data_IF_712780886406
#
_entry.id   IF_712780886406
#
_cell.length_a   1.000
_cell.length_b   1.000
_cell.length_c   1.000
_cell.angle_alpha   90.00
_cell.angle_beta   90.00
_cell.angle_gamma   90.00
#
_symmetry.space_group_name_H-M   'P 1'
#
loop_
_entity.id
_entity.type
_entity.pdbx_description
1 polymer ?
#
# COMPACT_ATOMS: atom_id res chain seq x y z
N UNK A 1 16.00 12.03 26.44
CA UNK A 1 15.82 11.82 24.64
C UNK A 1 16.30 10.52 24.22
N UNK A 2 15.59 9.39 24.26
CA UNK A 2 15.84 7.95 24.00
C UNK A 2 16.41 8.04 22.39
N UNK A 3 15.81 8.89 21.42
CA UNK A 3 16.20 8.82 19.75
C UNK A 3 18.01 9.63 19.76
N UNK A 4 18.12 10.61 20.54
CA UNK A 4 19.41 11.30 19.86
C UNK A 4 19.94 10.85 20.27
N UNK A 5 20.06 10.51 21.91
CA UNK A 5 21.13 8.88 22.10
C UNK A 5 21.57 7.74 20.81
N UNK A 6 20.66 7.06 20.64
CA UNK A 6 20.28 5.98 19.65
C UNK A 6 20.90 6.23 18.70
N UNK A 7 20.95 7.74 17.77
CA UNK A 7 21.72 7.69 16.78
C UNK A 7 23.01 8.90 16.57
N UNK A 8 23.14 8.93 18.06
CA UNK A 8 24.83 9.55 18.30
C UNK A 8 24.56 10.88 17.78
N UNK A 9 23.96 11.62 17.17
CA UNK A 9 23.83 12.81 17.20
C UNK A 9 24.12 13.69 17.98
N UNK A 10 24.63 15.06 18.01
CA UNK A 10 25.14 15.94 18.75
C UNK A 10 24.02 16.78 18.94
N UNK A 11 23.28 17.29 18.03
CA UNK A 11 22.16 18.22 18.10
C UNK A 11 20.98 17.31 17.07
N UNK A 12 20.00 18.15 17.91
CA UNK A 12 18.85 17.49 17.03
C UNK A 12 18.66 18.55 16.02
N UNK A 13 18.58 17.89 14.75
CA UNK A 13 18.01 19.05 13.88
C UNK A 13 16.78 19.55 13.59
N UNK A 14 16.73 21.07 13.25
CA UNK A 14 15.55 21.43 12.82
C UNK A 14 15.08 20.90 11.80
N UNK A 15 13.48 20.85 11.87
CA UNK A 15 12.06 20.32 11.22
C UNK A 15 12.22 20.32 9.85
N UNK A 16 12.89 22.09 9.04
CA UNK A 16 13.24 22.12 8.22
C UNK A 16 14.62 21.29 7.61
N UNK A 17 15.32 21.33 7.93
CA UNK A 17 16.36 20.72 7.77
C UNK A 17 16.08 19.38 6.98
N UNK A 18 15.24 18.42 7.85
CA UNK A 18 15.08 17.14 8.07
C UNK A 18 13.88 17.45 6.58
N UNK A 19 13.08 18.34 6.24
CA UNK A 19 12.38 18.68 5.42
C UNK A 19 12.83 18.79 4.06
N UNK A 20 14.25 19.88 4.01
CA UNK A 20 14.80 20.02 3.11
C UNK A 20 15.60 18.79 2.59
N UNK A 21 16.28 17.75 3.73
CA UNK A 21 16.99 16.41 3.44
C UNK A 21 15.99 15.84 2.45
N UNK A 22 14.67 15.57 2.99
CA UNK A 22 14.11 14.41 2.27
C UNK A 22 13.21 14.93 0.78
N UNK A 23 13.22 16.20 0.42
CA UNK A 23 12.99 17.07 -1.02
C UNK A 23 14.32 16.53 -1.72
N UNK A 24 15.27 16.49 -1.16
CA UNK A 24 16.47 15.83 -2.18
C UNK A 24 16.81 13.99 -2.32
N UNK A 25 15.72 13.48 -1.55
CA UNK A 25 15.47 11.81 -1.79
C UNK A 25 15.02 11.71 -2.79
N UNK A 26 15.89 11.42 -4.13
CA UNK A 26 15.00 10.62 -5.30
C UNK A 26 14.21 9.32 -4.99
N UNK A 27 13.21 9.09 -5.72
CA UNK A 27 12.93 7.59 -5.38
C UNK A 27 13.13 6.78 -5.36
N UNK A 28 14.37 6.92 -6.77
CA UNK A 28 15.71 5.75 -7.10
C UNK A 28 16.51 5.32 -5.50
N UNK A 29 16.60 6.56 -5.01
CA UNK A 29 17.42 6.45 -3.83
C UNK A 29 16.60 5.42 -2.70
N UNK A 30 15.06 6.35 -2.41
CA UNK A 30 14.65 5.59 -1.28
C UNK A 30 14.31 3.83 -1.78
N UNK A 31 13.93 3.45 -3.13
CA UNK A 31 13.58 2.13 -3.76
C UNK A 31 15.08 1.38 -3.13
N UNK A 32 16.48 1.75 -3.49
CA UNK A 32 17.78 0.99 -2.95
C UNK A 32 17.27 0.86 -1.79
N UNK A 33 17.14 2.10 -0.59
CA UNK A 33 17.23 1.97 0.50
C UNK A 33 16.30 0.52 0.97
N UNK A 34 15.29 0.76 0.59
CA UNK A 34 14.53 -0.25 0.65
C UNK A 34 14.44 -1.76 0.33
N UNK A 35 14.95 -1.78 -0.64
CA UNK A 35 15.39 -3.00 -1.18
C UNK A 35 16.53 -3.59 -0.16
N UNK A 36 17.49 -2.92 0.21
CA UNK A 36 18.58 -3.20 1.10
C UNK A 36 18.01 -3.66 2.76
N UNK A 37 16.94 -2.89 3.39
CA UNK A 37 16.38 -3.09 4.16
C UNK A 37 15.54 -5.05 3.62
N UNK A 38 14.76 -4.84 2.85
CA UNK A 38 14.12 -5.90 2.72
C UNK A 38 15.11 -7.26 2.34
N UNK A 39 16.21 -7.18 2.38
CA UNK A 39 16.68 -8.68 2.49
C UNK A 39 17.62 -9.01 3.35
N UNK A 40 17.59 -7.86 4.47
CA UNK A 40 17.54 -8.84 6.00
C UNK A 40 16.72 -9.36 6.26
N UNK A 41 15.22 -9.16 5.94
CA UNK A 41 13.92 -9.88 6.32
C UNK A 41 13.62 -11.06 5.54
N UNK A 42 14.34 -11.68 5.27
CA UNK A 42 13.99 -13.44 4.41
C UNK A 42 12.24 -13.84 4.65
N UNK A 43 11.91 -13.41 3.67
CA UNK A 43 10.47 -14.60 3.71
C UNK A 43 10.08 -15.63 3.83
N UNK A 44 9.71 -16.39 5.11
CA UNK A 44 9.68 -17.83 5.58
C UNK A 44 8.22 -19.18 5.35
N UNK A 45 7.20 -17.68 5.86
CA UNK A 45 5.63 -18.49 5.42
C UNK A 45 5.02 -17.24 5.07
N UNK A 46 4.50 -17.31 3.88
CA UNK A 46 3.99 -15.96 2.70
C UNK A 46 2.75 -15.39 2.71
N UNK A 47 2.38 -15.31 3.92
CA UNK A 47 0.77 -14.44 3.72
C UNK A 47 1.00 -13.24 3.25
N UNK A 48 0.37 -12.70 2.19
CA UNK A 48 0.42 -11.31 1.94
C UNK A 48 -1.10 -10.87 1.94
N UNK A 49 -0.94 -9.73 2.47
CA UNK A 49 -2.28 -8.60 2.38
C UNK A 49 -2.32 -7.78 1.48
N UNK A 50 -3.10 -7.27 0.40
CA UNK A 50 -3.43 -6.07 -0.22
C UNK A 50 -4.84 -5.26 0.07
N UNK A 51 -4.11 -4.66 0.29
CA UNK A 51 -5.08 -3.07 0.60
C UNK A 51 -4.62 -1.93 -0.22
N UNK A 52 -5.33 -1.30 -0.02
CA UNK A 52 -5.69 0.51 -0.30
C UNK A 52 -6.05 1.63 0.77
N UNK A 53 -5.14 2.40 0.83
CA UNK A 53 -5.36 3.48 1.66
C UNK A 53 -5.20 4.87 1.56
N UNK A 54 -6.40 5.60 1.62
CA UNK A 54 -5.75 7.41 0.96
C UNK A 54 -5.31 8.47 1.84
N UNK A 55 -4.50 9.27 1.38
CA UNK A 55 -3.75 10.26 2.28
C UNK A 55 -4.46 11.40 1.42
N UNK A 56 -4.75 12.31 2.79
CA UNK A 56 -5.49 13.45 2.00
C UNK A 56 -4.21 14.40 2.16
N UNK A 57 -4.13 15.16 1.12
CA UNK A 57 -3.19 16.60 0.81
C UNK A 57 -3.30 17.76 1.24
N UNK A 58 -4.53 17.72 2.18
CA UNK A 58 -3.83 19.08 2.98
C UNK A 58 -5.51 19.03 3.84
N UNK A 59 -5.66 19.47 5.10
CA UNK A 59 -6.69 20.22 6.00
C UNK A 59 -8.03 21.28 4.99
N UNK A 60 -6.92 21.63 4.58
CA UNK A 60 -7.85 22.93 3.29
C UNK A 60 -8.52 22.35 2.62
N UNK A 61 -8.23 21.06 1.85
CA UNK A 61 -9.18 20.91 1.00
C UNK A 61 -10.47 19.82 1.76
N UNK A 62 -10.56 19.16 3.25
CA UNK A 62 -11.64 19.12 3.73
C UNK A 62 -12.50 20.11 4.32
N UNK A 63 -12.20 21.07 4.78
CA UNK A 63 -12.54 22.59 5.05
C UNK A 63 -13.60 23.34 4.06
N UNK A 64 -12.89 22.95 2.38
CA UNK A 64 -13.17 23.69 1.52
C UNK A 64 -14.53 22.92 0.83
N UNK A 65 -14.27 21.60 0.59
CA UNK A 65 -15.63 20.38 0.35
C UNK A 65 -16.32 20.76 1.71
N UNK A 66 -16.02 20.94 2.88
CA UNK A 66 -17.55 20.53 3.60
C UNK A 66 -18.70 21.84 3.41
N UNK A 67 -17.59 23.43 2.84
CA UNK A 67 -18.31 24.40 2.45
C UNK A 67 -18.81 24.74 1.36
N UNK A 68 -18.07 24.17 0.76
CA UNK A 68 -18.61 24.52 -0.97
C UNK A 68 -19.78 23.29 -1.99
N UNK A 69 -19.67 22.01 -0.88
CA UNK A 69 -20.37 21.10 -0.80
C UNK A 69 -19.34 20.29 -2.39
N UNK A 70 -18.81 20.90 -2.87
CA UNK A 70 -18.12 20.36 -3.86
C UNK A 70 -16.84 19.25 -3.48
N UNK A 71 -17.16 18.23 -3.77
CA UNK A 71 -16.34 16.36 -3.58
C UNK A 71 -15.21 17.28 -4.45
N UNK A 72 -14.08 17.90 -4.35
CA UNK A 72 -12.69 17.96 -4.59
C UNK A 72 -11.94 16.58 -4.28
N UNK A 73 -11.89 15.58 -4.32
CA UNK A 73 -11.19 14.51 -4.30
C UNK A 73 -9.42 14.74 -4.80
N UNK A 74 -9.14 15.21 -4.21
CA UNK A 74 -7.24 15.42 -4.28
C UNK A 74 -7.12 14.67 -2.74
N UNK A 75 -6.61 13.48 -3.21
CA UNK A 75 -5.91 12.63 -2.24
C UNK A 75 -5.26 11.65 -3.10
N UNK A 76 -3.80 10.95 -2.50
CA UNK A 76 -2.99 10.18 -3.01
C UNK A 76 -3.62 8.95 -2.42
N UNK A 77 -3.88 8.12 -3.03
CA UNK A 77 -4.36 6.56 -2.84
C UNK A 77 -2.80 5.79 -2.70
N UNK A 78 -2.27 5.30 -1.89
CA UNK A 78 -1.62 4.31 -1.72
C UNK A 78 -2.20 2.98 -1.93
N UNK A 79 -2.06 1.90 -2.85
CA UNK A 79 -1.87 0.67 -3.05
C UNK A 79 -0.84 -0.12 -2.28
N UNK A 80 -0.67 -1.06 -1.56
CA UNK A 80 -0.14 -1.22 -0.86
C UNK A 80 -0.08 -3.05 -0.68
N UNK A 81 1.06 -3.69 -0.50
CA UNK A 81 1.23 -5.37 -0.60
C UNK A 81 2.09 -5.77 0.51
N UNK A 82 1.74 -5.92 1.85
CA UNK A 82 1.95 -5.93 3.27
C UNK A 82 2.18 -7.50 3.54
N UNK A 83 3.68 -8.08 3.54
CA UNK A 83 4.04 -9.52 4.19
C UNK A 83 3.31 -9.50 6.17
N UNK A 84 3.08 -10.21 6.04
CA UNK A 84 1.42 -10.15 7.01
C UNK A 84 2.58 -10.57 8.23
N UNK A 85 3.62 -11.76 8.39
CA UNK A 85 4.54 -12.00 8.90
C UNK A 85 5.50 -10.29 10.13
N UNK A 86 6.27 -10.07 8.94
CA UNK A 86 7.36 -8.99 9.50
C UNK A 86 6.41 -7.79 9.60
N UNK A 87 5.45 -8.01 9.46
CA UNK A 87 4.34 -6.44 8.64
C UNK A 87 5.17 -5.03 8.09
N UNK A 88 6.00 -5.38 6.93
CA UNK A 88 6.86 -4.94 5.56
C UNK A 88 6.05 -5.08 4.73
N UNK A 89 6.34 -3.81 4.39
CA UNK A 89 5.52 -3.44 2.76
C UNK A 89 6.37 -4.11 1.75
N UNK A 90 6.07 -4.93 1.13
CA UNK A 90 6.44 -5.63 -0.43
C UNK A 90 6.68 -5.04 -1.50
N UNK A 91 5.49 -4.59 -1.34
CA UNK A 91 4.86 -4.17 -2.75
C UNK A 91 3.98 -2.53 -2.81
N UNK A 92 4.34 -1.68 -3.17
CA UNK A 92 3.32 0.12 -3.30
C UNK A 92 3.40 0.48 -4.36
N UNK A 93 2.18 1.12 -4.99
CA UNK A 93 1.81 1.72 -6.04
C UNK A 93 0.94 3.08 -5.57
N UNK A 94 1.62 4.53 -5.97
CA UNK A 94 0.62 5.53 -5.50
C UNK A 94 0.53 5.47 -6.60
N UNK A 95 -1.31 6.80 -6.43
CA UNK A 95 -1.86 6.96 -7.39
C UNK A 95 -2.60 8.73 -7.22
N UNK A 96 -2.62 9.37 -7.76
CA UNK A 96 -3.58 10.66 -7.60
C UNK A 96 -4.75 9.85 -7.78
N UNK A 97 -5.78 11.00 -6.94
CA UNK A 97 -7.05 10.41 -6.97
C UNK A 97 -8.15 9.07 -7.00
N UNK A 98 -9.32 8.97 -6.86
CA UNK A 98 -9.68 7.53 -6.20
C UNK A 98 -9.72 6.88 -7.49
N UNK A 99 -8.46 5.79 -7.91
CA UNK A 99 -8.55 5.04 -8.53
C UNK A 99 -9.00 3.47 -7.93
N UNK A 100 -9.80 2.67 -8.67
CA UNK A 100 -9.97 1.49 -7.88
C UNK A 100 -8.69 0.63 -7.58
N UNK A 101 -8.91 0.02 -6.44
CA UNK A 101 -8.05 -1.08 -5.83
C UNK A 101 -7.45 -2.30 -6.74
N UNK A 102 -8.81 -2.98 -7.38
CA UNK A 102 -8.62 -3.92 -8.49
C UNK A 102 -7.81 -3.38 -9.96
N UNK A 103 -7.34 -2.55 -10.01
CA UNK A 103 -6.47 -1.92 -11.14
C UNK A 103 -4.86 -2.06 -11.24
N UNK A 104 -4.68 -2.54 -9.67
CA UNK A 104 -3.08 -2.83 -9.14
C UNK A 104 -2.88 -4.12 -8.23
N UNK A 105 -4.21 -4.85 -8.50
CA UNK A 105 -4.04 -6.30 -7.72
C UNK A 105 -3.20 -7.05 -9.10
N UNK A 106 -3.55 -6.91 -10.05
CA UNK A 106 -2.31 -7.92 -10.87
C UNK A 106 -1.22 -7.55 -11.04
N UNK A 107 -0.77 -6.05 -10.84
CA UNK A 107 0.78 -5.80 -10.77
C UNK A 107 1.47 -6.29 -9.62
N UNK A 108 0.81 -5.71 -8.19
CA UNK A 108 0.98 -6.25 -6.97
C UNK A 108 1.44 -7.84 -6.92
N UNK A 109 0.37 -8.68 -7.34
CA UNK A 109 0.57 -10.08 -7.33
C UNK A 109 1.86 -10.32 -8.24
N UNK A 110 1.95 -10.11 -9.27
CA UNK A 110 3.38 -9.91 -9.90
C UNK A 110 4.65 -10.21 -9.17
N UNK A 111 4.57 -8.75 -8.57
CA UNK A 111 5.39 -7.88 -7.78
C UNK A 111 5.82 -8.90 -6.42
N UNK A 112 5.12 -9.40 -6.07
CA UNK A 112 5.21 -10.33 -5.17
C UNK A 112 5.49 -12.29 -5.60
N UNK A 113 5.33 -12.36 -6.64
CA UNK A 113 5.02 -13.67 -6.88
C UNK A 113 6.60 -14.68 -6.82
N UNK A 114 7.79 -13.52 -6.59
CA UNK A 114 9.02 -13.71 -6.22
C UNK A 114 9.13 -14.65 -5.17
N UNK A 115 8.31 -14.43 -4.01
CA UNK A 115 8.38 -14.56 -2.67
C UNK A 115 7.28 -16.34 -2.27
N UNK A 116 7.12 -16.61 -3.49
CA UNK A 116 6.44 -18.03 -3.00
C UNK A 116 5.10 -18.14 -2.06
N UNK A 117 4.12 -17.04 -2.16
CA UNK A 117 3.18 -17.00 -1.43
C UNK A 117 2.45 -17.75 -1.65
N UNK A 118 1.94 -18.51 -0.07
CA UNK A 118 0.93 -19.54 0.41
C UNK A 118 -0.34 -18.87 -0.11
N UNK A 119 -0.90 -17.23 0.82
CA UNK A 119 -1.74 -17.03 0.83
C UNK A 119 -1.33 -16.04 0.38
N UNK A 120 -2.62 -15.24 -0.22
CA UNK A 120 -3.00 -13.50 -0.70
C UNK A 120 -4.12 -13.05 -0.01
N UNK A 121 -4.02 -12.07 0.64
CA UNK A 121 -5.52 -12.04 1.22
C UNK A 121 -5.78 -10.64 1.11
N UNK A 122 -6.96 -9.94 0.57
CA UNK A 122 -7.53 -9.13 0.30
C UNK A 122 -9.12 -8.47 0.66
N UNK A 123 -9.68 -7.59 0.87
CA UNK A 123 -10.79 -7.56 0.86
C UNK A 123 -12.29 -7.94 -0.26
N UNK A 124 -13.06 -8.06 0.33
CA UNK A 124 -14.16 -8.01 -0.64
C UNK A 124 -14.14 -7.16 -2.00
N UNK A 125 -13.65 -6.25 -2.18
CA UNK A 125 -13.26 -5.24 -3.30
C UNK A 125 -12.46 -5.65 -3.99
N UNK A 126 -11.66 -6.43 -3.71
CA UNK A 126 -10.82 -7.72 -5.14
C UNK A 126 -11.53 -9.16 -5.34
N UNK A 127 -12.73 -9.04 -4.80
CA UNK A 127 -13.30 -10.21 -5.27
C UNK A 127 -13.86 -10.18 -6.84
N UNK A 128 -13.39 -10.22 -7.91
CA UNK A 128 -13.15 -10.30 -9.20
C UNK A 128 -12.13 -12.02 -9.62
N UNK A 129 -13.36 -12.63 -10.73
CA UNK A 129 -12.68 -13.50 -10.97
C UNK A 129 -11.04 -13.71 -11.63
N UNK A 130 -10.89 -12.35 -12.31
CA UNK A 130 -9.78 -12.19 -12.95
C UNK A 130 -8.34 -12.07 -11.82
N UNK A 131 -8.59 -11.26 -10.70
CA UNK A 131 -7.79 -11.54 -9.45
C UNK A 131 -7.19 -13.06 -9.00
N UNK A 132 -8.69 -13.85 -8.90
CA UNK A 132 -8.23 -15.18 -8.42
C UNK A 132 -7.80 -15.95 -9.49
N UNK A 133 -7.92 -15.76 -10.61
CA UNK A 133 -7.49 -16.53 -11.19
C UNK A 133 -5.65 -16.29 -11.83
N UNK A 134 -5.60 -14.80 -11.84
CA UNK A 134 -4.18 -14.52 -11.27
C UNK A 134 -3.56 -15.06 -10.44
N UNK A 135 -4.01 -15.13 -9.12
CA UNK A 135 -3.64 -15.65 -7.88
C UNK A 135 -3.14 -16.82 -8.35
N UNK A 136 -3.95 -18.01 -8.86
CA UNK A 136 -3.89 -19.41 -8.99
C UNK A 136 -2.32 -19.25 -9.78
N UNK A 137 -3.14 -18.88 -11.21
CA UNK A 137 -2.18 -19.19 -12.19
C UNK A 137 -0.50 -18.64 -12.43
N UNK A 138 -0.59 -17.46 -11.53
CA UNK A 138 0.73 -16.71 -11.95
C UNK A 138 1.50 -17.21 -10.46
N UNK A 139 0.95 -17.24 -9.37
CA UNK A 139 1.26 -17.77 -7.84
C UNK A 139 1.47 -19.10 -7.41
N UNK A 140 1.64 -19.65 -6.25
CA UNK A 140 1.24 -21.10 -5.25
C UNK A 140 0.47 -20.51 -4.50
N UNK A 141 -0.32 -19.60 -4.60
CA UNK A 141 -1.07 -19.15 -3.08
C UNK A 141 -2.42 -19.59 -3.64
N UNK A 142 -3.11 -19.17 -2.18
CA UNK A 142 -4.60 -19.64 -1.96
C UNK A 142 -5.57 -18.05 -2.20
N UNK A 143 -6.33 -17.75 -2.90
CA UNK A 143 -6.60 -16.29 -2.57
C UNK A 143 -8.02 -16.58 -1.79
N UNK A 144 -7.41 -15.61 -0.68
CA UNK A 144 -8.48 -15.79 0.20
C UNK A 144 -9.01 -14.30 0.43
N UNK A 145 -10.07 -14.19 -0.35
CA UNK A 145 -11.13 -13.18 -0.67
C UNK A 145 -12.64 -13.04 -0.30
N UNK A 146 -13.11 -12.74 0.38
CA UNK A 146 -14.41 -12.51 0.56
C UNK A 146 -15.55 -12.34 -0.55
N UNK A 147 -16.14 -13.43 -0.80
CA UNK A 147 -17.19 -13.43 -2.20
C UNK A 147 -18.11 -11.92 -1.48
N UNK A 148 -18.19 -11.12 -2.99
CA UNK A 148 -19.55 -9.94 -2.70
C UNK A 148 -20.68 -10.85 -2.65
N UNK A 149 -21.77 -10.37 -1.79
CA UNK A 149 -23.28 -11.36 -1.96
C UNK A 149 -23.76 -9.71 -3.00
N UNK A 150 -24.27 -10.70 -4.01
CA UNK A 150 -25.21 -9.82 -4.95
C UNK A 150 -26.04 -10.04 -4.44
N UNK A 151 -26.74 -8.85 -3.55
CA UNK A 151 -28.22 -8.48 -3.19
C UNK A 151 -29.41 -8.82 -4.78
N UNK A 152 -29.62 -9.87 -4.80
CA UNK A 152 -30.84 -9.56 -6.26
C UNK A 152 -31.77 -8.30 -5.83
N UNK A 153 -31.54 -7.10 -6.20
CA UNK A 153 -33.06 -6.08 -6.09
C UNK A 153 -34.10 -7.17 -7.09
N UNK A 154 -35.14 -7.75 -5.94
CA UNK A 154 -36.12 -8.51 -6.77
C UNK A 154 -36.79 -6.89 -6.99
N UNK A 155 -36.77 -6.45 -8.27
CA UNK A 155 -37.97 -5.16 -8.91
C UNK A 155 -39.56 -5.92 -8.81
N UNK A 156 -40.40 -5.60 -6.95
CA UNK A 156 -41.72 -6.27 -7.38
C UNK A 156 -42.65 -5.10 -8.04
#
# INVERSE_FOLDING_TARGET
MKLQKALKLKTIPHYTTIQKFFKKLSVKKLNEIDTLLLQHFPVSECYFSLDGTGFTNSYSDLYYNNRTKKTRRSYIKNHITVDSEYMLIRHQNATKGPKYDTNFAISAIRAIRCYNPTHILADKAYDTEIIKQTIIEETTALPQIPVKTRQKKWNI
#
